data_IF_295812644127
#
_entry.id   IF_295812644127
#
_cell.length_a   1.000
_cell.length_b   1.000
_cell.length_c   1.000
_cell.angle_alpha   90.00
_cell.angle_beta   90.00
_cell.angle_gamma   90.00
#
_symmetry.space_group_name_H-M   'P 1'
#
loop_
_entity.id
_entity.type
_entity.pdbx_description
1 polymer ?
#
# COMPACT_ATOMS: atom_id res chain seq x y z
N UNK A 1 -19.64 -13.50 54.99
CA UNK A 1 -18.96 -12.35 55.49
C UNK A 1 -18.10 -11.89 55.01
N UNK A 2 -18.03 -10.40 54.52
CA UNK A 2 -16.59 -10.06 53.51
C UNK A 2 -17.24 -10.12 52.26
N UNK A 3 -18.45 -9.68 51.89
CA UNK A 3 -18.67 -9.52 50.44
C UNK A 3 -19.52 -7.55 50.88
N UNK A 4 -18.74 -6.89 50.22
CA UNK A 4 -19.42 -5.24 50.59
C UNK A 4 -18.32 -4.40 51.49
N UNK A 5 -17.38 -3.74 50.75
CA UNK A 5 -16.91 -2.25 51.32
C UNK A 5 -16.19 -2.11 50.11
N UNK A 6 -16.49 -1.73 49.20
CA UNK A 6 -15.39 -0.39 48.25
C UNK A 6 -16.59 0.16 47.13
N UNK A 7 -17.78 0.70 47.58
CA UNK A 7 -18.04 1.62 46.52
C UNK A 7 -18.25 3.06 47.48
N UNK A 8 -18.03 4.06 46.89
CA UNK A 8 -18.25 5.21 47.39
C UNK A 8 -17.52 6.42 47.88
N UNK A 9 -16.97 7.08 47.07
CA UNK A 9 -16.43 8.56 47.60
C UNK A 9 -15.16 9.16 47.00
N UNK A 10 -15.79 10.46 45.90
CA UNK A 10 -15.30 11.06 45.14
C UNK A 10 -15.75 12.04 44.25
N UNK A 11 -17.07 12.88 44.45
CA UNK A 11 -17.25 13.39 43.47
C UNK A 11 -17.95 14.75 44.82
N UNK A 12 -17.52 15.52 44.74
CA UNK A 12 -17.74 17.28 44.89
C UNK A 12 -16.63 18.16 44.33
N UNK A 13 -17.04 19.12 43.44
CA UNK A 13 -17.59 20.01 43.47
C UNK A 13 -17.20 21.21 44.43
N UNK A 14 -16.42 21.94 44.29
CA UNK A 14 -16.31 23.54 45.30
C UNK A 14 -15.33 24.16 44.61
N UNK A 15 -15.66 25.85 44.18
CA UNK A 15 -16.41 26.66 44.58
C UNK A 15 -16.20 27.96 43.55
N UNK A 16 -17.38 28.52 43.01
CA UNK A 16 -17.05 29.49 42.28
C UNK A 16 -16.59 30.72 42.99
N UNK A 17 -16.47 31.38 41.88
CA UNK A 17 -16.79 33.44 42.36
C UNK A 17 -15.58 33.99 43.21
N UNK A 18 -14.61 34.93 42.58
CA UNK A 18 -14.46 36.42 43.37
C UNK A 18 -14.03 36.91 41.50
N UNK A 19 -15.10 38.09 41.54
CA UNK A 19 -15.10 39.34 41.02
C UNK A 19 -14.46 40.62 41.55
N UNK A 20 -13.93 41.86 40.10
CA UNK A 20 -13.65 42.50 40.46
C UNK A 20 -12.74 43.45 41.91
N UNK A 21 -12.35 44.51 41.38
CA UNK A 21 -12.61 45.79 40.25
C UNK A 21 -11.23 46.05 39.47
N UNK A 22 -11.81 46.77 38.24
CA UNK A 22 -11.07 47.91 37.58
C UNK A 22 -10.56 49.20 38.52
N UNK A 23 -9.04 49.04 37.78
CA UNK A 23 -9.20 50.65 37.86
C UNK A 23 -7.23 50.77 37.24
N UNK A 24 -7.22 52.01 36.23
CA UNK A 24 -6.42 52.42 35.83
C UNK A 24 -4.78 51.65 34.89
N UNK A 25 -4.99 51.40 33.68
CA UNK A 25 -3.90 51.72 32.90
C UNK A 25 -3.95 52.69 31.71
N UNK A 26 -4.24 54.12 31.52
CA UNK A 26 -3.83 54.98 30.51
C UNK A 26 -2.53 54.63 30.36
N UNK A 27 -1.91 54.88 29.32
CA UNK A 27 -0.77 55.39 28.75
C UNK A 27 -0.16 54.12 27.78
N UNK A 28 0.55 54.49 26.49
CA UNK A 28 1.00 53.62 25.64
C UNK A 28 0.09 53.31 24.55
N UNK A 29 -1.08 53.94 23.84
CA UNK A 29 -1.20 53.94 22.95
C UNK A 29 -0.33 54.80 21.88
N UNK A 30 -0.19 54.00 20.46
CA UNK A 30 0.86 54.74 19.56
C UNK A 30 1.95 54.53 19.13
N UNK A 31 2.38 52.82 19.53
CA UNK A 31 3.74 52.53 18.53
C UNK A 31 3.53 51.25 17.81
N UNK A 32 2.68 50.45 17.99
CA UNK A 32 2.82 49.01 17.73
C UNK A 32 1.70 48.68 16.33
N UNK A 33 1.09 49.23 15.55
CA UNK A 33 0.34 49.64 14.39
C UNK A 33 1.31 49.54 13.12
N UNK A 34 2.47 49.76 12.95
CA UNK A 34 3.25 50.05 11.84
C UNK A 34 4.03 48.78 11.41
N UNK A 35 4.45 48.33 12.10
CA UNK A 35 5.21 46.35 12.37
C UNK A 35 4.77 45.26 11.52
N UNK A 36 3.58 45.36 12.06
CA UNK A 36 2.93 43.83 11.49
C UNK A 36 2.07 43.72 10.06
N UNK A 37 2.16 45.21 8.99
CA UNK A 37 1.44 45.17 8.31
C UNK A 37 2.27 45.08 6.79
N UNK A 38 4.08 45.71 7.24
CA UNK A 38 5.31 45.00 6.48
C UNK A 38 5.33 44.20 6.11
N UNK A 39 5.19 42.96 7.42
CA UNK A 39 5.96 41.16 7.12
C UNK A 39 4.72 40.71 6.76
N UNK A 40 3.29 40.91 6.61
CA UNK A 40 2.33 39.92 5.77
C UNK A 40 2.33 40.34 4.25
N UNK A 41 2.65 41.35 4.08
CA UNK A 41 2.82 41.26 2.37
C UNK A 41 4.20 40.59 2.18
N UNK A 42 5.37 40.85 2.45
CA UNK A 42 6.34 40.09 1.97
C UNK A 42 6.03 38.41 2.11
N UNK A 43 5.56 38.27 3.16
CA UNK A 43 5.54 36.59 3.34
C UNK A 43 4.25 35.91 2.28
N UNK A 44 3.19 37.07 1.56
CA UNK A 44 2.43 36.28 1.10
C UNK A 44 3.05 36.40 -0.69
N UNK A 45 4.17 37.37 -0.66
CA UNK A 45 4.81 37.23 -2.26
C UNK A 45 5.33 35.89 -2.43
N UNK A 46 6.07 35.36 -0.99
CA UNK A 46 6.83 34.39 -1.56
C UNK A 46 6.49 32.96 -1.48
N UNK A 47 4.98 32.97 -0.55
CA UNK A 47 4.14 32.33 -1.13
C UNK A 47 3.91 31.48 -3.28
N UNK A 48 3.67 32.97 -3.26
CA UNK A 48 3.15 32.97 -4.31
C UNK A 48 4.05 32.32 -5.53
N UNK A 49 5.63 32.86 -5.72
CA UNK A 49 6.59 32.04 -6.35
C UNK A 49 7.01 30.80 -5.90
N UNK A 50 6.74 30.32 -4.73
CA UNK A 50 6.65 28.76 -5.02
C UNK A 50 5.89 28.10 -5.64
N UNK A 51 4.29 28.73 -5.19
CA UNK A 51 3.11 27.94 -6.39
C UNK A 51 3.26 27.65 -7.88
N UNK A 52 4.35 28.71 -8.30
CA UNK A 52 4.78 28.86 -9.98
C UNK A 52 5.72 27.94 -10.46
N UNK A 53 6.73 27.20 -9.58
CA UNK A 53 7.87 26.53 -9.87
C UNK A 53 6.83 24.90 -9.79
N UNK A 54 5.48 24.49 -9.62
CA UNK A 54 5.46 23.47 -9.63
C UNK A 54 4.38 23.38 -10.48
N UNK A 55 4.43 23.98 -11.73
CA UNK A 55 3.27 23.67 -12.59
C UNK A 55 4.31 23.43 -14.29
N UNK A 56 5.65 23.72 -14.63
CA UNK A 56 5.84 22.85 -15.41
C UNK A 56 6.81 21.66 -15.56
N UNK A 57 6.17 20.93 -15.35
CA UNK A 57 6.28 19.46 -16.08
C UNK A 57 5.21 19.27 -17.00
N UNK A 58 5.26 19.31 -18.09
CA UNK A 58 4.99 18.78 -19.33
C UNK A 58 4.64 17.04 -18.91
N UNK A 59 3.32 16.00 -19.06
CA UNK A 59 3.30 15.42 -18.36
C UNK A 59 4.33 14.70 -19.65
N UNK A 60 5.09 13.80 -19.03
CA UNK A 60 6.22 12.49 -20.45
C UNK A 60 5.44 11.77 -21.21
N UNK A 61 5.49 12.32 -22.65
CA UNK A 61 4.86 11.79 -23.52
C UNK A 61 5.05 10.46 -24.01
N UNK A 62 5.79 9.72 -23.14
CA UNK A 62 5.46 8.15 -23.11
C UNK A 62 6.28 8.14 -21.49
N UNK A 63 5.93 6.87 -21.35
CA UNK A 63 6.59 6.03 -20.09
C UNK A 63 6.29 4.11 -20.04
N UNK A 64 7.62 4.24 -20.09
CA UNK A 64 7.79 2.31 -19.85
C UNK A 64 7.33 2.02 -18.38
N UNK A 65 6.43 0.84 -18.93
CA UNK A 65 5.95 -0.07 -17.83
C UNK A 65 6.86 -1.11 -17.69
N UNK A 66 7.75 -1.54 -16.64
CA UNK A 66 8.72 -2.76 -16.20
C UNK A 66 8.11 -3.67 -16.29
N UNK A 67 6.67 -3.37 -15.10
CA UNK A 67 6.24 -4.79 -14.86
C UNK A 67 5.26 -5.69 -16.43
N UNK A 68 5.10 -4.70 -16.96
CA UNK A 68 4.01 -5.10 -17.86
C UNK A 68 5.34 -5.77 -19.13
N UNK A 69 6.32 -4.87 -18.85
CA UNK A 69 7.11 -4.77 -20.23
C UNK A 69 6.55 -3.98 -21.29
N UNK A 70 6.05 -2.86 -21.32
CA UNK A 70 4.92 -1.95 -22.34
C UNK A 70 5.44 -0.49 -22.17
N UNK A 71 5.19 -0.04 -23.19
CA UNK A 71 5.30 1.28 -24.11
C UNK A 71 3.50 1.96 -23.25
N UNK A 72 3.67 2.76 -22.20
CA UNK A 72 2.47 3.46 -22.09
C UNK A 72 2.59 4.96 -22.69
N UNK A 73 1.79 5.09 -23.87
CA UNK A 73 1.87 6.38 -24.58
C UNK A 73 0.62 7.28 -23.98
N UNK A 74 0.82 8.41 -24.50
CA UNK A 74 -0.11 9.29 -24.05
C UNK A 74 -0.89 9.60 -25.41
N UNK A 75 -2.95 9.64 -24.76
CA UNK A 75 -3.60 10.21 -26.11
C UNK A 75 -3.10 11.30 -26.66
N UNK A 76 -2.96 11.37 -28.17
CA UNK A 76 -2.67 12.80 -28.78
C UNK A 76 -1.79 12.81 -29.20
N UNK A 77 -0.42 11.97 -28.69
CA UNK A 77 0.59 11.81 -29.83
C UNK A 77 0.43 11.37 -31.31
N UNK A 78 1.16 12.37 -31.74
CA UNK A 78 1.28 12.04 -33.43
C UNK A 78 2.01 11.09 -33.71
N UNK A 79 2.04 9.99 -34.56
CA UNK A 79 2.25 9.01 -35.25
C UNK A 79 4.10 8.99 -35.28
N UNK A 80 4.56 10.20 -35.90
CA UNK A 80 6.06 10.38 -35.83
C UNK A 80 6.38 10.54 -34.22
N UNK A 81 5.79 10.80 -33.26
CA UNK A 81 6.15 10.86 -31.65
C UNK A 81 6.13 9.32 -31.34
N UNK A 82 5.12 8.69 -31.62
CA UNK A 82 4.91 7.04 -31.36
C UNK A 82 6.35 6.49 -32.03
N UNK A 83 6.76 6.89 -33.31
CA UNK A 83 8.00 6.12 -33.54
C UNK A 83 9.08 6.25 -33.24
N UNK A 84 9.54 7.97 -32.32
CA UNK A 84 10.60 8.18 -31.63
C UNK A 84 10.53 7.42 -30.43
N UNK A 85 9.29 7.36 -29.53
CA UNK A 85 9.19 7.15 -28.32
C UNK A 85 9.36 5.03 -28.68
N UNK A 86 9.41 4.45 -29.27
CA UNK A 86 9.40 2.98 -29.87
C UNK A 86 10.98 3.27 -30.04
N UNK A 87 11.65 4.03 -31.25
CA UNK A 87 12.64 4.09 -31.21
C UNK A 87 14.10 4.25 -29.93
N UNK A 88 13.34 5.03 -29.19
CA UNK A 88 14.17 5.47 -27.91
C UNK A 88 14.04 4.35 -26.33
N UNK A 89 12.88 3.75 -26.21
CA UNK A 89 12.30 3.06 -25.51
C UNK A 89 11.97 1.60 -25.57
N UNK A 90 11.79 1.03 -27.30
CA UNK A 90 11.97 0.03 -27.50
C UNK A 90 12.30 -1.25 -26.92
N UNK A 91 13.57 -1.11 -26.70
CA UNK A 91 14.52 -2.36 -26.78
C UNK A 91 14.18 -2.38 -25.16
N UNK A 92 14.45 -1.19 -24.28
CA UNK A 92 13.74 -1.30 -22.44
C UNK A 92 12.86 -1.97 -22.41
N UNK A 93 11.62 -1.74 -23.36
CA UNK A 93 10.53 -2.27 -22.65
C UNK A 93 10.24 -3.82 -23.19
N UNK A 94 11.11 -4.11 -24.31
CA UNK A 94 11.20 -5.94 -24.90
C UNK A 94 12.25 -6.69 -24.00
N UNK A 95 13.23 -5.81 -23.29
CA UNK A 95 14.03 -6.58 -22.26
C UNK A 95 13.26 -6.74 -20.65
N UNK A 96 12.10 -5.81 -20.74
CA UNK A 96 11.62 -5.97 -18.84
C UNK A 96 10.60 -6.66 -19.71
N UNK A 97 10.09 -7.22 -20.96
CA UNK A 97 9.05 -8.05 -21.08
C UNK A 97 9.25 -9.55 -20.94
N UNK A 98 10.66 -9.86 -21.54
CA UNK A 98 11.28 -11.09 -21.74
C UNK A 98 11.87 -11.43 -20.65
N UNK A 99 12.24 -10.31 -19.84
CA UNK A 99 12.57 -10.67 -18.23
C UNK A 99 11.09 -11.46 -17.49
N UNK A 100 10.21 -11.02 -17.68
CA UNK A 100 8.91 -11.34 -16.80
C UNK A 100 8.16 -12.39 -17.49
N UNK A 101 8.20 -12.47 -18.72
CA UNK A 101 8.35 -14.46 -19.07
C UNK A 101 8.82 -15.13 -18.53
N UNK A 102 10.38 -14.97 -18.23
CA UNK A 102 10.96 -15.74 -17.77
C UNK A 102 10.70 -16.01 -16.03
N UNK A 103 10.37 -14.85 -15.06
CA UNK A 103 9.63 -15.25 -14.14
C UNK A 103 8.24 -15.78 -14.04
N UNK A 104 7.07 -15.61 -14.87
CA UNK A 104 6.27 -16.17 -14.93
C UNK A 104 6.25 -17.49 -15.47
N UNK A 105 7.51 -18.12 -16.24
CA UNK A 105 7.89 -19.01 -16.68
C UNK A 105 8.84 -20.41 -15.23
N UNK A 106 9.47 -19.65 -14.36
CA UNK A 106 9.96 -19.65 -13.11
C UNK A 106 8.94 -20.38 -12.32
N UNK A 107 7.99 -19.34 -12.15
CA UNK A 107 6.48 -19.70 -10.96
C UNK A 107 6.01 -20.51 -11.65
N UNK A 108 5.59 -20.55 -12.67
CA UNK A 108 5.08 -21.84 -13.21
C UNK A 108 5.16 -23.17 -13.12
N UNK A 109 6.68 -23.63 -13.18
CA UNK A 109 7.54 -24.85 -13.02
C UNK A 109 7.52 -24.74 -11.35
N UNK A 110 7.68 -24.02 -10.60
CA UNK A 110 7.55 -23.82 -8.55
C UNK A 110 5.56 -24.74 -9.01
N UNK A 111 4.43 -23.72 -9.07
CA UNK A 111 3.55 -24.88 -9.29
C UNK A 111 3.64 -26.09 -9.53
N UNK A 112 3.50 -26.24 -10.55
CA UNK A 112 3.43 -27.51 -11.23
C UNK A 112 4.46 -28.65 -10.21
N UNK A 113 5.65 -28.15 -9.83
CA UNK A 113 6.54 -29.23 -8.70
C UNK A 113 5.55 -29.42 -7.83
N UNK A 114 5.18 -28.07 -7.07
CA UNK A 114 4.22 -28.15 -5.78
C UNK A 114 2.88 -29.52 -5.82
N UNK A 115 2.02 -28.93 -6.88
CA UNK A 115 1.34 -30.14 -6.97
C UNK A 115 1.75 -31.56 -7.74
N UNK A 116 2.42 -31.76 -8.40
CA UNK A 116 3.37 -33.01 -8.87
C UNK A 116 3.56 -33.96 -7.19
N UNK A 117 3.98 -32.86 -6.27
CA UNK A 117 4.44 -33.45 -5.18
C UNK A 117 3.96 -33.92 -4.22
N UNK A 118 2.54 -32.76 -4.20
CA UNK A 118 1.97 -33.10 -3.12
C UNK A 118 0.21 -33.72 -3.57
N UNK A 119 0.36 -34.00 -4.68
CA UNK A 119 -0.61 -34.85 -5.55
C UNK A 119 -1.69 -33.93 -5.78
N UNK A 120 -1.63 -32.05 -6.19
CA UNK A 120 -2.75 -31.57 -5.95
C UNK A 120 -3.96 -31.36 -7.57
N UNK A 121 -5.00 -31.56 -7.16
CA UNK A 121 -5.63 -31.15 -8.36
C UNK A 121 -5.67 -30.02 -9.03
N UNK A 122 -5.30 -28.98 -7.57
CA UNK A 122 -5.51 -27.53 -8.63
C UNK A 122 -4.83 -26.97 -7.46
N UNK A 123 -3.37 -26.10 -7.72
CA UNK A 123 -3.11 -25.16 -7.14
C UNK A 123 -3.36 -23.34 -7.35
N UNK A 124 -3.98 -22.47 -6.89
CA UNK A 124 -4.22 -21.18 -7.04
C UNK A 124 -3.78 -20.39 -6.57
N UNK A 125 -3.91 -18.87 -6.44
CA UNK A 125 -3.20 -17.49 -6.29
C UNK A 125 -4.31 -16.94 -6.10
N UNK A 126 -5.24 -16.41 -5.01
CA UNK A 126 -5.99 -15.42 -4.90
C UNK A 126 -5.39 -13.99 -5.39
N UNK A 127 -6.22 -13.27 -6.66
CA UNK A 127 -5.47 -12.11 -6.58
C UNK A 127 -5.00 -10.89 -5.63
N UNK A 128 -5.48 -10.74 -4.54
CA UNK A 128 -5.12 -9.70 -3.98
C UNK A 128 -3.82 -10.57 -2.72
N UNK A 129 -3.40 -11.90 -3.30
CA UNK A 129 -1.98 -12.38 -2.60
C UNK A 129 -1.45 -12.07 -3.60
N UNK A 130 -0.37 -11.29 -3.08
CA UNK A 130 1.19 -10.92 -3.67
C UNK A 130 1.48 -12.02 -4.30
N UNK A 131 2.38 -12.05 -5.49
CA UNK A 131 3.33 -13.31 -6.39
C UNK A 131 4.21 -13.26 -5.19
N UNK A 132 4.87 -12.66 -4.95
CA UNK A 132 6.21 -12.85 -4.01
C UNK A 132 5.97 -13.82 -2.75
N UNK A 133 4.07 -13.90 -2.34
CA UNK A 133 4.27 -14.45 -0.47
C UNK A 133 3.52 -15.57 -1.38
N UNK A 134 2.91 -15.82 -2.48
CA UNK A 134 2.46 -16.84 -3.32
C UNK A 134 3.93 -17.95 -3.63
N UNK A 135 4.77 -17.13 -3.87
CA UNK A 135 5.94 -17.94 -4.06
C UNK A 135 6.75 -18.36 -2.74
N UNK A 136 6.44 -18.00 -1.61
CA UNK A 136 7.19 -18.15 -0.50
C UNK A 136 6.21 -19.20 -0.01
N UNK A 137 4.42 -19.10 -0.12
CA UNK A 137 3.93 -19.97 0.24
C UNK A 137 3.89 -21.82 -0.51
N UNK A 138 4.71 -21.41 -1.37
CA UNK A 138 4.71 -22.67 -2.33
C UNK A 138 5.85 -23.60 -2.17
N UNK A 139 7.04 -22.44 -1.95
CA UNK A 139 8.22 -22.93 -1.09
C UNK A 139 8.15 -23.98 0.30
N UNK A 140 6.88 -23.22 1.20
CA UNK A 140 7.23 -23.67 2.44
C UNK A 140 6.17 -24.50 2.20
N UNK A 141 5.26 -25.56 1.72
CA UNK A 141 4.37 -26.60 0.91
C UNK A 141 5.54 -27.34 0.52
N UNK A 142 6.29 -26.90 -0.18
CA UNK A 142 7.43 -28.29 -0.93
C UNK A 142 8.50 -28.52 0.59
N UNK A 143 8.50 -27.39 1.24
CA UNK A 143 9.25 -28.18 2.61
C UNK A 143 8.84 -28.52 3.73
N UNK A 144 7.34 -28.57 3.80
CA UNK A 144 6.58 -29.28 4.55
C UNK A 144 5.73 -30.73 4.03
N UNK A 145 5.80 -31.14 2.72
CA UNK A 145 5.86 -32.05 2.23
C UNK A 145 5.15 -33.49 2.67
N UNK A 146 6.17 -33.89 3.69
CA UNK A 146 5.90 -35.03 4.36
C UNK A 146 4.87 -35.28 5.31
N UNK A 147 4.52 -34.02 6.10
CA UNK A 147 3.43 -33.57 7.00
C UNK A 147 2.49 -33.66 6.28
N UNK A 148 2.17 -32.29 4.59
CA UNK A 148 1.00 -32.17 4.60
C UNK A 148 0.26 -33.50 3.21
N UNK A 149 1.30 -34.40 2.65
CA UNK A 149 0.84 -35.16 1.51
C UNK A 149 -0.47 -36.15 1.78
N UNK A 150 -0.57 -36.19 2.63
CA UNK A 150 -1.81 -37.04 3.38
C UNK A 150 -3.02 -36.59 3.99
N UNK A 151 -2.55 -35.16 3.63
CA UNK A 151 -3.93 -34.11 4.05
C UNK A 151 -4.73 -33.63 2.60
N UNK A 152 -3.46 -33.37 1.84
CA UNK A 152 -4.07 -32.57 0.94
C UNK A 152 -3.46 -33.38 -0.79
N UNK A 153 -3.54 -34.46 -0.44
CA UNK A 153 -3.69 -35.41 -1.94
C UNK A 153 -4.96 -35.32 -2.57
N UNK A 154 -5.18 -35.39 -3.80
CA UNK A 154 -6.34 -35.25 -4.19
C UNK A 154 -7.11 -33.94 -4.54
N UNK A 155 -6.65 -32.93 -3.76
CA UNK A 155 -7.09 -31.22 -3.21
C UNK A 155 -7.15 -30.94 -4.25
N UNK A 156 -8.15 -29.63 -4.05
CA UNK A 156 -7.24 -28.23 -4.56
C UNK A 156 -7.23 -27.26 -3.59
N UNK A 157 -5.93 -26.77 -3.83
CA UNK A 157 -5.57 -25.63 -2.54
C UNK A 157 -5.68 -24.01 -3.38
N UNK A 158 -5.89 -23.16 -2.61
CA UNK A 158 -5.89 -21.83 -2.94
C UNK A 158 -5.07 -21.13 -2.31
N UNK A 159 -4.00 -20.19 -2.16
CA UNK A 159 -3.17 -19.73 -1.40
C UNK A 159 -4.21 -18.22 -1.30
N UNK A 160 -4.14 -17.90 -0.14
CA UNK A 160 -4.91 -16.68 0.75
C UNK A 160 -4.58 -15.48 1.74
N UNK A 161 -5.92 -15.08 2.41
CA UNK A 161 -5.12 -14.66 3.53
C UNK A 161 -5.78 -15.63 4.90
N UNK A 162 -6.35 -16.36 5.05
CA UNK A 162 -7.21 -17.35 6.14
C UNK A 162 -7.25 -18.66 5.39
N UNK A 163 -6.71 -19.34 6.52
CA UNK A 163 -7.39 -21.07 6.26
C UNK A 163 -8.86 -21.13 6.25
N UNK A 164 -9.05 -21.81 5.72
CA UNK A 164 -10.15 -21.98 5.54
C UNK A 164 -10.43 -23.28 4.59
N UNK A 165 -11.65 -24.20 4.93
CA UNK A 165 -12.32 -25.04 3.74
C UNK A 165 -13.69 -24.89 3.33
N UNK A 166 -13.48 -24.37 2.21
CA UNK A 166 -15.05 -24.75 1.37
C UNK A 166 -16.32 -25.35 1.92
N UNK A 167 -17.09 -24.98 1.85
CA UNK A 167 -18.36 -25.68 2.14
C UNK A 167 -18.87 -26.67 1.66
N UNK A 168 -18.41 -26.84 0.40
CA UNK A 168 -18.66 -27.73 -1.07
C UNK A 168 -17.44 -28.66 -1.04
N UNK A 169 -16.33 -28.39 -0.32
CA UNK A 169 -14.99 -29.19 -0.14
C UNK A 169 -14.36 -28.77 -1.41
N UNK A 170 -14.59 -27.82 -2.45
CA UNK A 170 -14.03 -27.48 -3.72
C UNK A 170 -12.64 -26.28 -3.79
N UNK A 171 -12.42 -26.45 -2.57
CA UNK A 171 -11.21 -26.25 -2.26
C UNK A 171 -10.59 -25.94 -0.57
N UNK A 172 -9.43 -25.95 -0.35
CA UNK A 172 -8.51 -25.75 0.50
C UNK A 172 -8.08 -24.51 0.48
N UNK A 173 -8.78 -23.34 1.13
CA UNK A 173 -7.70 -22.28 1.32
C UNK A 173 -6.63 -22.26 2.63
N UNK A 174 -5.40 -21.44 1.81
CA UNK A 174 -3.97 -21.75 3.01
C UNK A 174 -3.78 -20.24 3.34
N UNK A 175 -3.63 -19.69 4.55
CA UNK A 175 -2.87 -18.48 4.59
C UNK A 175 -1.96 -18.46 4.13
N UNK A 176 -1.28 -17.52 3.12
CA UNK A 176 0.16 -17.78 2.83
C UNK A 176 1.63 -17.44 3.67
N UNK A 177 1.29 -17.32 5.27
CA UNK A 177 2.32 -17.27 5.82
C UNK A 177 1.71 -18.46 6.78
N UNK A 178 0.80 -19.44 6.23
CA UNK A 178 0.62 -20.28 7.80
C UNK A 178 2.11 -21.39 8.33
N UNK A 179 2.17 -21.85 9.22
CA UNK A 179 3.17 -22.49 10.20
C UNK A 179 2.09 -23.63 10.40
N UNK A 180 3.37 -25.03 10.20
CA UNK A 180 2.84 -25.59 11.18
C UNK A 180 3.51 -26.61 12.46
#
# INVERSE_FOLDING_TARGET
>A
GRQQQQQQEGRQQQQQKKALPFQDVAISVWSEYAFTVANGQQQQQQQQQQQKQQQQGEPPSCMIDEDLGALRLHDGLSAEQVYEAVAKHGERARVAMARNRHRDAELGQLVERVRRTLRLRRLLRDERVAVHHFQTACRELLEQKDALAHVLEGSSVRITFTNRVAPDSSFIDIAYNFRL
#
